data_IF_474992447786
#
_entry.id   IF_474992447786
#
_cell.length_a   1.000
_cell.length_b   1.000
_cell.length_c   1.000
_cell.angle_alpha   90.00
_cell.angle_beta   90.00
_cell.angle_gamma   90.00
#
_symmetry.space_group_name_H-M   'P 1'
#
loop_
_entity.id
_entity.type
_entity.pdbx_description
1 polymer ?
#
# COMPACT_ATOMS: atom_id res chain seq x y z
N UNK A 1 71.83 -33.75 -26.78
CA UNK A 1 71.97 -33.23 -26.41
C UNK A 1 70.52 -32.50 -26.88
N UNK A 2 69.97 -32.31 -27.72
CA UNK A 2 69.02 -31.70 -28.57
C UNK A 2 68.08 -31.88 -28.35
N UNK A 3 67.42 -33.25 -27.30
CA UNK A 3 66.13 -33.57 -27.44
C UNK A 3 65.55 -32.96 -25.81
N UNK A 4 66.55 -33.04 -24.97
CA UNK A 4 66.24 -32.22 -23.83
C UNK A 4 66.37 -31.07 -23.69
N UNK A 5 66.84 -30.51 -24.32
CA UNK A 5 66.36 -28.56 -24.76
C UNK A 5 65.03 -28.35 -25.16
N UNK A 6 65.21 -29.31 -26.04
CA UNK A 6 63.45 -28.85 -26.73
C UNK A 6 61.83 -29.37 -25.32
N UNK A 7 62.30 -29.99 -24.44
CA UNK A 7 61.63 -30.50 -23.62
C UNK A 7 61.60 -29.38 -22.75
N UNK A 8 62.67 -29.28 -22.08
CA UNK A 8 62.68 -27.77 -21.19
C UNK A 8 62.04 -26.85 -21.96
N UNK A 9 62.36 -26.66 -22.72
CA UNK A 9 61.22 -25.48 -23.64
C UNK A 9 59.86 -25.41 -23.61
N UNK A 10 59.59 -26.99 -23.94
CA UNK A 10 57.87 -27.23 -23.45
C UNK A 10 57.44 -26.89 -22.55
N UNK A 11 58.19 -27.89 -21.58
CA UNK A 11 58.24 -27.47 -19.90
C UNK A 11 57.86 -25.98 -19.41
N UNK A 12 58.60 -24.92 -19.64
CA UNK A 12 58.81 -23.51 -19.89
C UNK A 12 57.50 -22.99 -20.55
N UNK A 13 56.72 -23.61 -21.34
CA UNK A 13 55.80 -22.85 -21.95
C UNK A 13 54.64 -23.48 -21.57
N UNK A 14 54.60 -24.65 -20.84
CA UNK A 14 53.41 -24.81 -19.97
C UNK A 14 53.40 -23.90 -18.68
N UNK A 15 54.51 -23.95 -18.31
CA UNK A 15 54.36 -22.79 -16.88
C UNK A 15 54.07 -21.28 -17.13
N UNK A 16 54.77 -21.42 -18.09
CA UNK A 16 53.86 -19.27 -18.65
C UNK A 16 52.42 -19.90 -18.63
N UNK A 17 51.94 -20.77 -19.52
CA UNK A 17 50.43 -20.94 -19.36
C UNK A 17 49.49 -21.28 -18.03
N UNK A 18 50.45 -22.52 -17.15
CA UNK A 18 49.65 -22.31 -16.01
C UNK A 18 49.97 -21.10 -15.08
N UNK A 19 51.07 -20.06 -15.00
CA UNK A 19 51.11 -19.11 -14.80
C UNK A 19 49.99 -17.64 -15.14
N UNK A 20 49.85 -17.80 -15.96
CA UNK A 20 48.93 -16.72 -16.65
C UNK A 20 47.48 -17.01 -16.36
N UNK A 21 46.91 -18.66 -16.58
CA UNK A 21 45.57 -18.89 -15.99
C UNK A 21 45.45 -18.76 -14.49
N UNK A 22 46.78 -18.59 -13.54
CA UNK A 22 46.34 -18.47 -12.27
C UNK A 22 46.59 -17.15 -11.82
N UNK A 23 46.89 -16.11 -12.80
CA UNK A 23 46.95 -14.85 -12.91
C UNK A 23 45.20 -14.65 -12.82
N UNK A 24 44.89 -14.79 -14.38
CA UNK A 24 43.89 -14.41 -14.68
C UNK A 24 42.51 -14.69 -13.46
N UNK A 25 42.65 -15.73 -13.09
CA UNK A 25 41.50 -16.43 -12.01
C UNK A 25 41.68 -15.72 -10.66
N UNK A 26 42.76 -15.17 -10.16
CA UNK A 26 43.21 -14.49 -9.25
C UNK A 26 42.60 -13.32 -9.27
N UNK A 27 42.66 -12.47 -10.24
CA UNK A 27 42.52 -11.37 -10.91
C UNK A 27 40.42 -11.20 -10.76
N UNK A 28 40.08 -12.51 -11.74
CA UNK A 28 38.97 -12.80 -11.36
C UNK A 28 37.87 -12.85 -9.98
N UNK A 29 38.49 -13.50 -8.85
CA UNK A 29 38.05 -14.02 -7.62
C UNK A 29 38.32 -12.72 -7.35
N UNK A 30 39.29 -11.75 -7.29
CA UNK A 30 39.53 -10.09 -6.66
C UNK A 30 38.29 -9.42 -7.12
N UNK A 31 37.92 -9.40 -8.36
CA UNK A 31 36.88 -8.30 -8.45
C UNK A 31 35.75 -9.14 -8.20
N UNK A 32 34.81 -9.97 -8.15
CA UNK A 32 34.01 -11.25 -7.77
C UNK A 32 33.81 -10.52 -6.34
N UNK A 33 34.83 -10.70 -5.49
CA UNK A 33 35.19 -10.17 -4.12
C UNK A 33 34.43 -9.06 -4.10
N UNK A 34 35.15 -7.76 -4.46
CA UNK A 34 34.91 -6.79 -4.74
C UNK A 34 33.91 -6.00 -4.80
N UNK A 35 32.82 -6.54 -5.97
CA UNK A 35 31.60 -6.48 -6.31
C UNK A 35 30.40 -7.05 -5.84
N UNK A 36 30.70 -7.99 -4.99
CA UNK A 36 30.11 -8.89 -3.71
C UNK A 36 29.94 -7.90 -2.71
N UNK A 37 30.94 -7.41 -2.25
CA UNK A 37 31.24 -6.55 -1.00
C UNK A 37 30.38 -5.10 -1.31
N UNK A 38 30.73 -4.49 -2.26
CA UNK A 38 29.86 -3.30 -2.64
C UNK A 38 28.28 -3.62 -3.29
N UNK A 39 27.88 -4.48 -3.23
CA UNK A 39 26.77 -4.77 -3.70
C UNK A 39 26.09 -5.33 -2.21
N UNK A 40 26.61 -5.61 -1.23
CA UNK A 40 26.08 -6.03 0.24
C UNK A 40 26.04 -4.60 0.60
N UNK A 41 27.33 -2.84 0.68
CA UNK A 41 26.59 -2.58 0.79
C UNK A 41 25.53 -1.48 0.45
N UNK A 42 25.41 -1.67 -0.75
CA UNK A 42 24.46 -0.61 -1.28
C UNK A 42 22.83 -1.19 -1.00
N UNK A 43 22.88 -2.81 -1.12
CA UNK A 43 21.76 -3.25 -0.33
C UNK A 43 21.49 -2.75 0.94
N UNK A 44 22.68 -3.12 2.32
CA UNK A 44 22.26 -2.44 3.34
C UNK A 44 21.91 -0.84 3.78
N UNK A 45 22.41 -0.22 2.45
CA UNK A 45 22.16 1.03 2.87
C UNK A 45 20.83 1.49 2.39
N UNK A 46 20.36 1.41 1.25
CA UNK A 46 18.86 1.01 0.59
C UNK A 46 17.52 0.66 1.84
N UNK A 47 18.47 -0.69 2.94
CA UNK A 47 17.76 -0.98 3.99
C UNK A 47 17.50 -0.08 4.68
N UNK A 48 18.32 0.39 5.23
CA UNK A 48 18.21 1.46 6.47
C UNK A 48 17.61 2.78 5.78
N UNK A 49 17.80 3.50 4.55
CA UNK A 49 17.30 4.31 4.14
C UNK A 49 15.08 4.54 4.31
N UNK A 50 14.94 2.78 3.55
CA UNK A 50 13.85 2.19 3.39
C UNK A 50 13.51 2.48 5.16
N UNK A 51 14.21 2.17 6.23
CA UNK A 51 13.92 1.40 7.82
C UNK A 51 13.32 2.81 8.30
N UNK A 52 14.13 3.78 8.29
CA UNK A 52 13.87 5.00 8.39
C UNK A 52 13.18 5.95 7.95
N UNK A 53 12.71 6.03 6.41
CA UNK A 53 11.41 6.25 5.80
C UNK A 53 10.37 5.18 6.28
N UNK A 54 10.01 4.32 6.81
CA UNK A 54 8.75 3.42 7.07
C UNK A 54 9.22 3.76 8.74
N UNK A 55 9.83 4.18 9.39
CA UNK A 55 9.78 4.49 10.99
C UNK A 55 8.94 5.96 10.95
N UNK A 56 8.75 6.98 9.83
CA UNK A 56 8.91 8.24 9.70
C UNK A 56 7.48 8.11 9.64
N UNK A 57 7.05 7.61 8.38
CA UNK A 57 5.34 7.18 7.87
C UNK A 57 4.63 6.43 8.81
N UNK A 58 5.52 5.38 9.83
CA UNK A 58 4.03 5.18 10.92
C UNK A 58 3.97 6.06 12.21
N UNK A 59 5.13 6.84 12.27
CA UNK A 59 4.45 8.44 13.37
C UNK A 59 4.06 9.46 12.82
N UNK A 60 3.80 9.40 11.08
CA UNK A 60 2.74 10.27 10.54
C UNK A 60 1.43 9.69 11.00
N UNK A 61 1.50 8.43 10.57
CA UNK A 61 0.31 7.82 10.62
C UNK A 61 -0.34 7.46 11.47
N UNK A 62 0.48 7.23 13.19
CA UNK A 62 0.03 7.27 14.35
C UNK A 62 -1.00 8.48 14.72
N UNK A 63 0.16 9.68 14.67
CA UNK A 63 -0.51 11.07 14.49
C UNK A 63 -1.56 11.33 14.13
N UNK A 64 -1.61 11.33 13.04
CA UNK A 64 -3.09 11.23 12.04
C UNK A 64 -4.31 10.50 12.59
N UNK A 65 -4.01 9.69 12.79
CA UNK A 65 -4.95 8.68 13.64
C UNK A 65 -5.31 9.02 15.27
N UNK A 66 -4.52 10.02 15.74
CA UNK A 66 -4.95 10.36 17.14
C UNK A 66 -5.53 11.50 16.78
N UNK A 67 -5.13 12.23 15.46
CA UNK A 67 -6.11 13.38 15.78
C UNK A 67 -7.34 13.38 15.20
N UNK A 68 -7.41 11.82 14.26
CA UNK A 68 -8.74 11.71 14.01
C UNK A 68 -9.85 10.87 15.13
N UNK A 69 -9.16 10.35 15.98
CA UNK A 69 -9.69 10.06 17.10
C UNK A 69 -10.53 11.58 18.76
N UNK A 70 -9.83 12.66 18.25
CA UNK A 70 -9.59 13.46 19.00
C UNK A 70 -10.63 13.95 18.54
N UNK A 71 -11.24 14.11 17.06
CA UNK A 71 -12.18 14.92 16.16
C UNK A 71 -13.28 13.79 16.41
N UNK A 72 -13.24 12.24 16.39
CA UNK A 72 -14.60 11.94 16.36
C UNK A 72 -15.07 11.87 17.92
N UNK A 73 -14.10 11.95 18.88
CA UNK A 73 -14.42 12.23 20.43
C UNK A 73 -15.22 13.36 20.72
N UNK A 74 -15.17 14.54 19.18
CA UNK A 74 -15.70 15.61 19.17
C UNK A 74 -17.11 15.46 19.05
N UNK A 75 -18.08 16.15 19.05
CA UNK A 75 -19.60 16.39 18.99
C UNK A 75 -20.20 16.21 17.39
N UNK A 76 -20.82 15.35 16.76
CA UNK A 76 -21.00 16.18 15.63
C UNK A 76 -20.60 17.14 14.55
N UNK A 77 -20.80 17.34 14.03
CA UNK A 77 -20.76 18.39 12.76
C UNK A 77 -22.17 19.02 13.38
N UNK A 78 -21.80 20.20 13.61
CA UNK A 78 -23.15 21.34 13.58
C UNK A 78 -24.12 21.22 12.66
N UNK A 79 -24.04 21.24 11.79
CA UNK A 79 -24.98 20.65 10.56
C UNK A 79 -25.55 19.27 10.60
N UNK A 80 -24.67 18.82 11.07
CA UNK A 80 -25.03 17.03 11.20
C UNK A 80 -26.27 16.90 12.40
N UNK A 81 -26.04 17.66 13.48
CA UNK A 81 -26.56 17.89 14.43
C UNK A 81 -28.10 18.55 13.78
N UNK A 82 -28.05 19.71 13.33
CA UNK A 82 -29.35 20.42 13.06
C UNK A 82 -29.88 19.86 11.80
N UNK A 83 -29.13 18.69 11.13
CA UNK A 83 -30.09 18.02 10.07
C UNK A 83 -30.93 16.81 10.97
N UNK A 84 -30.35 16.41 11.89
CA UNK A 84 -30.83 15.12 12.70
C UNK A 84 -32.11 16.11 13.71
N UNK A 85 -31.65 17.18 13.78
CA UNK A 85 -33.03 17.97 14.83
C UNK A 85 -34.00 17.94 13.81
N UNK A 86 -33.77 18.70 12.72
CA UNK A 86 -34.40 18.70 11.74
C UNK A 86 -35.63 17.59 11.09
N UNK A 87 -34.64 16.64 10.99
CA UNK A 87 -35.38 15.19 10.34
C UNK A 87 -36.31 14.62 11.16
N UNK A 88 -36.38 14.48 13.10
CA UNK A 88 -36.64 14.31 13.94
C UNK A 88 -38.35 15.28 14.13
N UNK A 89 -38.05 16.61 14.13
CA UNK A 89 -39.02 17.61 14.26
C UNK A 89 -39.67 17.33 13.07
N UNK A 90 -39.46 17.11 12.05
CA UNK A 90 -40.29 16.77 10.46
C UNK A 90 -41.11 15.42 10.83
N UNK A 91 -40.45 13.98 11.46
CA UNK A 91 -41.01 13.04 11.73
C UNK A 91 -42.07 12.95 12.91
N UNK A 92 -41.79 14.22 13.85
CA UNK A 92 -42.31 13.95 14.94
C UNK A 92 -43.83 14.75 14.70
N UNK A 93 -43.89 15.89 13.81
CA UNK A 93 -45.07 16.39 12.92
C UNK A 93 -45.82 15.99 11.86
N UNK A 94 -45.58 15.01 10.95
CA UNK A 94 -45.72 14.10 10.26
C UNK A 94 -46.52 12.97 10.49
N UNK A 95 -46.08 11.64 11.59
CA UNK A 95 -46.49 10.72 11.95
C UNK A 95 -47.69 10.74 12.38
N UNK A 96 -48.68 11.95 13.16
CA UNK A 96 -49.59 12.10 13.65
C UNK A 96 -50.52 12.13 11.82
N UNK A 97 -50.15 12.62 10.90
CA UNK A 97 -50.92 12.72 9.73
C UNK A 97 -51.08 11.47 9.36
N UNK A 98 -49.73 10.96 9.46
CA UNK A 98 -49.71 9.47 8.88
C UNK A 98 -50.66 8.70 9.32
N UNK A 99 -50.88 8.45 10.93
CA UNK A 99 -51.75 7.49 11.63
C UNK A 99 -53.18 7.79 11.30
N UNK A 100 -53.20 9.41 11.24
CA UNK A 100 -54.97 9.52 11.17
C UNK A 100 -54.97 8.87 9.47
N UNK A 101 -54.34 8.95 8.32
CA UNK A 101 -54.33 8.38 6.95
C UNK A 101 -54.48 7.00 7.35
N UNK A 102 -53.60 6.35 7.60
CA UNK A 102 -53.50 4.66 7.53
C UNK A 102 -54.81 3.90 8.94
N UNK A 103 -55.92 5.00 9.66
CA UNK A 103 -56.63 4.69 10.31
C UNK A 103 -57.76 4.88 9.42
N UNK A 104 -58.03 5.62 7.88
CA UNK A 104 -58.97 6.07 6.75
C UNK A 104 -59.60 7.49 7.51
N UNK A 105 -59.31 7.81 8.63
CA UNK A 105 -59.59 9.27 8.99
C UNK A 105 -59.22 10.26 8.63
N UNK A 106 -58.06 10.52 7.56
CA UNK A 106 -57.68 11.37 7.04
C UNK A 106 -57.46 11.37 5.67
N UNK A 107 -57.24 12.55 4.53
CA UNK A 107 -56.75 12.07 3.29
C UNK A 107 -55.44 12.11 3.04
N UNK A 108 -54.18 11.32 1.65
CA UNK A 108 -53.31 11.29 1.44
C UNK A 108 -52.43 12.38 2.68
N UNK A 109 -51.08 11.51 2.98
CA UNK A 109 -50.67 12.75 4.00
C UNK A 109 -49.14 12.96 2.71
N UNK A 110 -48.39 14.22 3.07
CA UNK A 110 -47.40 14.53 2.15
C UNK A 110 -46.42 13.82 1.69
N UNK A 111 -46.05 13.36 0.68
CA UNK A 111 -45.32 12.28 0.08
C UNK A 111 -45.40 11.13 -0.49
N UNK A 112 -46.72 10.88 -0.09
CA UNK A 112 -47.24 9.47 -0.94
C UNK A 112 -47.52 9.54 -2.25
N UNK A 113 -46.74 8.96 -3.34
CA UNK A 113 -47.16 9.10 -4.65
C UNK A 113 -47.47 7.63 -4.89
N UNK A 114 -48.97 7.33 -4.97
CA UNK A 114 -49.34 6.31 -5.55
C UNK A 114 -48.62 5.98 -6.88
N UNK A 115 -48.33 4.58 -6.84
CA UNK A 115 -47.77 4.04 -7.99
C UNK A 115 -48.65 3.47 -8.99
N UNK A 116 -49.07 3.99 -10.21
CA UNK A 116 -50.07 3.70 -11.03
C UNK A 116 -50.11 2.53 -11.27
N UNK A 117 -50.82 1.17 -10.77
CA UNK A 117 -51.00 0.08 -11.17
C UNK A 117 -51.55 0.35 -12.29
N UNK A 118 -50.93 0.01 -13.17
CA UNK A 118 -51.37 -0.09 -14.69
C UNK A 118 -51.88 -1.58 -14.84
N UNK A 119 -53.64 -1.68 -15.21
CA UNK A 119 -54.07 -2.89 -14.91
C UNK A 119 -54.12 -3.23 -16.86
N UNK A 120 -52.77 -4.02 -16.76
CA UNK A 120 -53.08 -5.15 -18.22
C UNK A 120 -54.51 -6.06 -18.08
N UNK A 121 -55.54 -5.32 -18.99
CA UNK A 121 -56.24 -5.96 -19.31
C UNK A 121 -56.22 -7.16 -20.50
N UNK A 122 -56.54 -8.36 -19.64
CA UNK A 122 -56.68 -9.86 -20.15
C UNK A 122 -57.31 -9.43 -21.63
#
# INVERSE_FOLDING_TARGET
MSSYLAQEVHLARRHEEILSQRSELLQQMETYLGDKKTKKTWQTQAADAAHKRNAALLNDIAAAQKKLQERVYLLPHPDTVKLETLYWASIKESLPKWEQFLLGRAEVPIGFKKMKTTKQNI
#
